data_IF_480248576362
#
_entry.id   IF_480248576362
#
_cell.length_a   1.000
_cell.length_b   1.000
_cell.length_c   1.000
_cell.angle_alpha   90.00
_cell.angle_beta   90.00
_cell.angle_gamma   90.00
#
_symmetry.space_group_name_H-M   'P 1'
#
loop_
_entity.id
_entity.type
_entity.pdbx_description
1 polymer ?
#
# COMPACT_ATOMS: atom_id res chain seq x y z
N UNK A 1 8.62 6.03 1.31
CA UNK A 1 7.29 6.34 2.02
C UNK A 1 5.97 6.40 1.28
N UNK A 2 4.70 5.62 1.54
CA UNK A 2 3.24 6.36 1.33
C UNK A 2 3.53 7.96 0.87
N UNK A 3 3.23 8.69 2.00
CA UNK A 3 3.34 9.91 2.31
C UNK A 3 4.21 10.97 1.21
N UNK A 4 5.40 10.46 0.43
CA UNK A 4 6.00 10.67 -0.29
C UNK A 4 6.76 10.16 -1.65
N UNK A 5 5.92 9.23 -2.08
CA UNK A 5 5.59 8.37 -3.52
C UNK A 5 5.17 9.19 -3.96
N UNK A 6 5.85 9.12 -5.38
CA UNK A 6 5.54 9.83 -6.46
C UNK A 6 3.98 9.26 -7.31
N UNK A 7 3.86 7.89 -7.46
CA UNK A 7 2.96 7.79 -7.98
C UNK A 7 2.55 6.12 -6.96
N UNK A 8 1.19 6.06 -6.99
CA UNK A 8 0.25 5.00 -6.20
C UNK A 8 -0.24 4.04 -7.39
N UNK A 9 -0.13 2.85 -7.45
CA UNK A 9 -0.45 1.75 -8.18
C UNK A 9 -2.26 1.22 -7.49
N UNK A 10 -3.54 0.99 -8.17
CA UNK A 10 -4.21 0.41 -8.01
C UNK A 10 -4.66 -0.24 -8.94
N UNK A 11 -5.15 -1.63 -8.03
CA UNK A 11 -5.33 -2.80 -8.66
C UNK A 11 -5.96 -3.49 -8.44
N UNK A 12 -6.78 -3.51 -8.91
CA UNK A 12 -8.32 -4.40 -8.48
C UNK A 12 -8.57 -5.84 -9.05
N UNK A 13 -9.35 -6.67 -8.00
CA UNK A 13 -8.91 -7.96 -8.31
C UNK A 13 -10.30 -8.39 -8.21
N UNK A 14 -10.67 -9.56 -8.75
CA UNK A 14 -12.08 -10.58 -8.59
C UNK A 14 -11.73 -11.80 -8.35
N UNK A 15 -11.54 -12.54 -7.20
CA UNK A 15 -11.02 -13.00 -6.69
C UNK A 15 -9.99 -13.53 -6.66
N UNK A 16 -8.73 -14.19 -7.37
CA UNK A 16 -7.10 -13.94 -7.94
C UNK A 16 -7.07 -13.35 -9.04
N UNK A 17 -8.29 -13.15 -9.75
CA UNK A 17 -7.75 -12.59 -11.50
C UNK A 17 -7.87 -11.11 -11.06
N UNK A 18 -6.60 -10.55 -11.74
CA UNK A 18 -6.85 -8.84 -12.16
C UNK A 18 -7.76 -8.47 -13.05
N UNK A 19 -8.75 -7.31 -12.52
CA UNK A 19 -9.70 -6.92 -13.47
C UNK A 19 -9.35 -5.44 -13.82
N UNK A 20 -8.51 -5.12 -12.87
CA UNK A 20 -8.32 -3.53 -13.59
C UNK A 20 -6.69 -2.96 -13.09
N UNK A 21 -6.31 -2.15 -13.61
CA UNK A 21 -4.61 -1.85 -13.46
C UNK A 21 -4.82 -0.40 -13.74
N UNK A 22 -4.36 0.25 -12.81
CA UNK A 22 -4.01 2.00 -13.17
C UNK A 22 -3.12 2.53 -12.24
N UNK A 23 -2.33 3.58 -12.64
CA UNK A 23 -1.42 4.59 -12.04
C UNK A 23 -2.55 5.48 -11.36
N UNK A 24 -2.00 6.44 -10.13
CA UNK A 24 -2.16 7.90 -10.08
C UNK A 24 -1.03 8.63 -9.56
N UNK A 25 -0.73 9.37 -10.07
CA UNK A 25 0.39 10.38 -9.66
C UNK A 25 0.01 10.99 -8.52
N UNK A 26 0.95 10.60 -7.58
CA UNK A 26 0.87 11.25 -6.16
C UNK A 26 1.94 12.62 -5.98
N UNK A 27 2.53 12.84 -6.48
CA UNK A 27 3.44 14.22 -6.41
C UNK A 27 2.97 15.39 -6.93
N UNK A 28 1.92 15.60 -7.54
CA UNK A 28 0.88 16.76 -8.13
C UNK A 28 -0.21 16.66 -6.70
N UNK A 29 -0.02 16.26 -5.53
CA UNK A 29 -1.27 16.12 -4.61
C UNK A 29 -0.59 16.92 -3.67
N UNK A 30 -0.94 17.77 -2.26
CA UNK A 30 -0.36 17.75 -0.87
C UNK A 30 -0.71 16.91 -0.35
N UNK A 31 -0.41 16.46 0.88
CA UNK A 31 -0.63 15.14 1.74
C UNK A 31 -1.82 15.09 2.20
N UNK A 32 -2.78 16.27 2.14
CA UNK A 32 -4.33 15.97 2.95
C UNK A 32 -5.37 15.74 1.51
N UNK A 33 -4.47 16.30 0.45
CA UNK A 33 -5.39 15.76 -0.82
C UNK A 33 -5.09 14.21 -1.26
N UNK A 34 -3.67 13.41 -1.20
CA UNK A 34 -3.23 12.53 -0.96
C UNK A 34 -4.05 11.89 -0.32
N UNK A 35 -4.37 11.82 0.95
CA UNK A 35 -5.42 11.30 1.90
C UNK A 35 -7.06 10.92 1.37
N UNK A 36 -6.97 12.42 0.77
CA UNK A 36 -8.81 11.99 0.27
C UNK A 36 -8.78 11.07 -0.80
N UNK A 37 -7.58 10.81 -1.31
CA UNK A 37 -7.85 10.39 -2.80
C UNK A 37 -7.99 8.67 -2.51
N UNK A 38 -6.98 8.51 -1.28
CA UNK A 38 -7.01 6.90 -0.69
C UNK A 38 -8.86 6.72 0.11
N UNK A 39 -9.32 7.62 0.77
CA UNK A 39 -10.12 7.10 1.16
C UNK A 39 -11.38 6.99 0.15
N UNK A 40 -10.98 7.84 -1.04
CA UNK A 40 -12.56 7.57 -2.41
C UNK A 40 -12.22 6.38 -2.65
N UNK A 41 -11.17 5.84 -3.27
CA UNK A 41 -10.58 5.13 -3.63
C UNK A 41 -11.26 3.54 -2.67
N UNK A 42 -10.83 4.01 -1.38
CA UNK A 42 -11.68 2.92 -0.42
C UNK A 42 -11.39 1.38 -0.82
N UNK A 43 -9.92 0.82 -0.57
CA UNK A 43 -9.01 0.15 -0.81
C UNK A 43 -9.13 -0.79 0.27
N UNK A 44 -9.42 -2.35 -0.52
CA UNK A 44 -8.99 -3.87 0.94
C UNK A 44 -8.18 -3.40 1.69
N UNK A 45 -6.99 -3.20 1.09
CA UNK A 45 -5.63 -2.82 1.84
C UNK A 45 -4.75 -2.16 1.23
N UNK A 46 -3.64 -1.26 1.74
CA UNK A 46 -2.60 -0.52 1.20
C UNK A 46 -1.59 -1.24 1.72
N UNK A 47 -0.33 -1.65 0.88
CA UNK A 47 0.74 -1.82 0.62
C UNK A 47 1.85 -1.03 0.41
N UNK A 48 2.99 -0.57 1.17
CA UNK A 48 4.13 0.41 1.24
C UNK A 48 5.19 -0.11 2.04
N UNK A 49 6.24 0.64 1.81
CA UNK A 49 7.31 0.28 3.04
C UNK A 49 7.45 1.26 4.11
N UNK A 50 7.22 2.34 4.42
CA UNK A 50 6.92 3.19 5.04
C UNK A 50 5.69 4.39 5.18
N UNK A 51 5.58 4.42 6.52
CA UNK A 51 4.07 5.73 6.17
C UNK A 51 4.18 6.32 7.59
N UNK A 52 4.09 7.57 7.28
CA UNK A 52 4.06 8.31 8.41
C UNK A 52 2.46 7.86 9.96
N UNK A 53 3.20 8.56 10.97
CA UNK A 53 1.90 8.38 12.24
C UNK A 53 0.34 8.87 11.56
N UNK A 54 0.51 9.49 11.48
CA UNK A 54 -0.63 10.69 10.56
C UNK A 54 -1.42 9.92 9.73
N UNK A 55 -0.29 9.41 8.58
CA UNK A 55 -1.64 8.75 7.59
C UNK A 55 -1.91 7.47 8.30
N UNK A 56 -0.81 6.96 8.56
CA UNK A 56 -1.35 5.44 9.09
C UNK A 56 -2.75 5.70 9.92
N UNK A 57 -2.80 6.37 10.49
CA UNK A 57 -3.64 6.74 11.85
C UNK A 57 -4.89 6.83 10.79
N UNK A 58 -5.11 7.83 9.75
CA UNK A 58 -6.01 7.74 9.27
C UNK A 58 -6.44 7.05 8.45
N UNK A 59 -5.35 5.89 7.95
CA UNK A 59 -5.64 4.72 7.69
C UNK A 59 -6.59 3.35 8.67
N UNK A 60 -6.21 3.81 9.53
CA UNK A 60 -6.98 2.94 10.49
C UNK A 60 -8.18 3.56 10.72
N UNK A 61 -8.50 4.78 11.21
CA UNK A 61 -9.95 5.29 11.13
C UNK A 61 -10.85 4.66 10.31
N UNK A 62 -10.16 4.96 8.71
CA UNK A 62 -11.10 4.39 7.60
C UNK A 62 -11.36 3.37 7.24
N UNK A 63 -10.88 2.18 7.98
CA UNK A 63 -10.50 0.69 8.31
C UNK A 63 -10.01 0.35 7.20
N UNK A 64 -9.26 0.63 6.52
CA UNK A 64 -8.27 0.16 6.27
C UNK A 64 -7.36 -0.43 6.28
N UNK A 65 -6.83 -1.71 6.06
CA UNK A 65 -5.74 -2.72 6.00
C UNK A 65 -4.56 -2.24 5.51
N UNK A 66 -3.76 -1.73 6.80
CA UNK A 66 -2.24 -1.53 5.81
C UNK A 66 -1.18 -2.55 6.33
N UNK A 67 -0.43 -2.88 5.33
CA UNK A 67 0.93 -3.63 5.42
C UNK A 67 1.95 -2.81 5.18
N UNK A 68 2.54 -2.24 5.95
CA UNK A 68 3.55 -1.86 5.61
C UNK A 68 5.17 -2.04 6.56
N UNK A 69 6.54 -1.81 6.19
CA UNK A 69 7.69 -2.63 6.09
C UNK A 69 7.95 -3.40 4.59
N UNK A 70 7.47 -3.20 3.44
CA UNK A 70 7.19 -3.91 2.37
C UNK A 70 8.46 -3.49 1.61
N UNK A 71 9.28 -4.41 0.95
CA UNK A 71 10.18 -3.81 -0.65
C UNK A 71 10.38 -5.29 -1.32
N UNK A 72 10.29 -4.20 -2.38
CA UNK A 72 10.43 -5.28 -3.97
C UNK A 72 9.82 -4.62 -4.71
N UNK A 73 9.67 -5.63 -6.02
CA UNK A 73 9.31 -5.24 -7.02
C UNK A 73 7.36 -5.19 -7.10
N UNK A 74 7.07 -4.16 -7.83
CA UNK A 74 5.43 -4.48 -7.45
C UNK A 74 4.61 -5.60 -7.74
N UNK A 75 5.44 -6.15 -8.87
CA UNK A 75 4.60 -7.76 -9.28
C UNK A 75 4.79 -8.24 -9.03
N UNK A 76 5.76 -8.75 -7.74
CA UNK A 76 6.24 -9.78 -7.15
C UNK A 76 5.55 -9.56 -5.57
N UNK A 77 5.56 -8.37 -5.11
CA UNK A 77 4.53 -7.83 -4.25
C UNK A 77 2.93 -8.20 -4.49
N UNK A 78 2.12 -7.73 -5.25
CA UNK A 78 1.29 -8.28 -5.52
C UNK A 78 0.53 -9.45 -5.84
N UNK A 79 1.71 -10.25 -6.93
CA UNK A 79 1.32 -11.85 -6.55
C UNK A 79 1.57 -12.61 -5.24
N UNK A 80 2.98 -12.24 -4.51
CA UNK A 80 2.57 -12.51 -3.21
C UNK A 80 1.29 -12.25 -2.23
N UNK A 81 0.99 -11.11 -2.30
CA UNK A 81 -0.42 -10.31 -1.71
C UNK A 81 -1.63 -11.66 -1.82
N UNK A 82 -1.88 -11.71 -3.07
CA UNK A 82 -2.94 -12.75 -3.49
C UNK A 82 -2.46 -14.14 -2.99
N UNK A 83 -1.09 -14.91 -2.47
CA UNK A 83 -0.46 -16.26 -2.31
C UNK A 83 -0.48 -15.79 -0.81
N UNK A 84 -0.87 -15.02 -0.14
CA UNK A 84 -0.45 -14.82 0.99
C UNK A 84 1.11 -14.60 1.85
N UNK A 85 1.48 -14.39 0.77
CA UNK A 85 3.29 -14.72 1.39
C UNK A 85 3.96 -13.23 1.07
N UNK A 86 3.62 -12.37 1.84
CA UNK A 86 4.25 -10.84 1.68
C UNK A 86 5.13 -11.49 3.36
N UNK A 87 4.97 -12.09 4.33
CA UNK A 87 5.77 -12.24 5.14
C UNK A 87 6.93 -13.13 4.82
N UNK A 88 7.36 -13.79 3.88
CA UNK A 88 8.24 -13.93 3.26
C UNK A 88 9.49 -12.74 3.80
N UNK A 89 10.56 -13.51 3.86
CA UNK A 89 12.13 -12.22 4.65
C UNK A 89 12.50 -11.28 3.68
N UNK A 90 12.43 -11.76 2.13
CA UNK A 90 12.73 -11.05 1.13
C UNK A 90 12.15 -9.91 0.57
N UNK A 91 10.81 -9.82 1.19
CA UNK A 91 10.05 -8.29 0.67
C UNK A 91 9.89 -7.93 2.18
N UNK A 92 10.30 -7.94 3.46
CA UNK A 92 10.76 -6.83 4.53
C UNK A 92 11.55 -6.15 4.12
N UNK A 93 11.27 -4.71 4.40
CA UNK A 93 12.31 -3.67 4.37
C UNK A 93 13.65 -3.96 5.32
N UNK A 94 14.81 -3.67 4.81
CA UNK A 94 16.15 -3.89 6.06
C UNK A 94 15.52 -3.26 6.98
N UNK A 95 15.99 -3.78 8.21
CA UNK A 95 15.91 -3.19 9.38
C UNK A 95 14.23 -2.94 9.89
N UNK A 96 13.29 -3.43 9.45
CA UNK A 96 12.10 -3.66 9.96
C UNK A 96 11.79 -4.56 10.61
N UNK A 97 11.04 -4.30 11.64
CA UNK A 97 10.89 -5.24 12.65
C UNK A 97 9.42 -5.58 13.22
N UNK A 98 8.93 -6.98 12.56
CA UNK A 98 7.36 -6.47 12.81
C UNK A 98 6.81 -6.76 14.21
N UNK A 99 5.93 -6.27 15.02
CA UNK A 99 5.58 -6.28 16.12
C UNK A 99 4.59 -7.38 16.35
N UNK A 100 4.29 -8.69 15.83
CA UNK A 100 3.52 -9.34 15.82
C UNK A 100 3.90 -10.25 16.75
#
# INVERSE_FOLDING_TARGET
MLDTCTRLLIIDYEGQTEVDRREVAFDMYAPSERMEIVKKLNPDAVICCGISEGFDRMLQIAGIRLICGIAGDVQQVAEAFLRNRLDAPYFRMPGFQSDV
#
